data_IF_424873359943
#
_entry.id   IF_424873359943
#
_cell.length_a   1.000
_cell.length_b   1.000
_cell.length_c   1.000
_cell.angle_alpha   90.00
_cell.angle_beta   90.00
_cell.angle_gamma   90.00
#
_symmetry.space_group_name_H-M   'P 1'
#
loop_
_entity.id
_entity.type
_entity.pdbx_description
1 polymer ?
#
# COMPACT_ATOMS: atom_id res chain seq x y z
N UNK A 1 19.47 26.74 47.45
CA UNK A 1 18.98 26.82 46.01
C UNK A 1 18.66 25.55 45.49
N UNK A 2 17.39 25.36 45.38
CA UNK A 2 16.57 24.14 44.60
C UNK A 2 15.62 24.32 43.69
N UNK A 3 16.11 24.62 42.25
CA UNK A 3 15.11 24.93 41.23
C UNK A 3 14.38 23.83 40.65
N UNK A 4 12.66 24.04 41.44
CA UNK A 4 12.13 22.86 41.15
C UNK A 4 11.27 23.37 39.53
N UNK A 5 11.81 22.72 38.29
CA UNK A 5 11.24 22.83 36.84
C UNK A 5 10.07 22.33 37.00
N UNK A 6 9.18 22.88 36.79
CA UNK A 6 7.33 22.87 36.52
C UNK A 6 7.67 22.51 35.17
N UNK A 7 6.64 21.25 35.17
CA UNK A 7 6.25 20.63 33.86
C UNK A 7 4.83 21.09 33.56
N UNK A 8 4.83 21.68 32.70
CA UNK A 8 3.53 22.23 31.93
C UNK A 8 2.72 21.47 31.59
N UNK A 9 1.72 21.78 32.42
CA UNK A 9 0.19 20.55 31.92
C UNK A 9 0.38 20.58 30.47
N UNK A 10 0.12 19.16 30.05
CA UNK A 10 -0.46 18.65 28.57
C UNK A 10 -2.15 19.20 27.88
N UNK A 11 -1.51 19.53 26.89
CA UNK A 11 -2.31 20.24 26.28
C UNK A 11 -3.87 19.40 26.37
N UNK A 12 -5.01 20.14 26.46
CA UNK A 12 -5.95 18.69 26.16
C UNK A 12 -6.44 18.76 24.67
N UNK A 13 -6.22 17.12 24.05
CA UNK A 13 -6.55 16.69 23.14
C UNK A 13 -7.62 17.43 22.51
N UNK A 14 -8.38 18.49 21.52
CA UNK A 14 -9.10 18.19 20.71
C UNK A 14 -9.50 17.53 20.17
N UNK A 15 -10.89 16.78 20.77
CA UNK A 15 -11.21 15.46 19.89
C UNK A 15 -11.41 15.79 18.29
N UNK A 16 -10.66 15.57 17.88
CA UNK A 16 -10.20 14.86 16.35
C UNK A 16 -11.53 14.75 15.94
N UNK A 17 -12.39 16.03 15.28
CA UNK A 17 -13.66 15.28 14.44
C UNK A 17 -13.27 14.08 13.72
N UNK A 18 -14.28 12.78 14.03
CA UNK A 18 -13.68 11.63 13.74
C UNK A 18 -14.12 11.57 12.04
N UNK A 19 -13.71 11.90 11.11
CA UNK A 19 -13.12 11.89 9.76
C UNK A 19 -13.81 10.74 9.51
N UNK A 20 -15.29 9.91 9.24
CA UNK A 20 -15.55 8.46 9.07
C UNK A 20 -14.53 8.63 8.00
N UNK A 21 -13.49 7.33 8.28
CA UNK A 21 -12.97 6.87 6.87
C UNK A 21 -13.90 6.31 6.31
N UNK A 22 -13.64 6.14 4.95
CA UNK A 22 -14.56 5.19 3.79
C UNK A 22 -13.76 4.86 3.34
N UNK A 23 -13.52 2.99 2.71
CA UNK A 23 -12.75 2.50 2.29
C UNK A 23 -12.51 3.11 0.46
N UNK A 24 -12.69 3.77 0.07
CA UNK A 24 -12.32 4.80 -0.89
C UNK A 24 -11.22 5.70 -0.55
N UNK A 25 -11.17 6.28 0.84
CA UNK A 25 -10.18 7.06 1.67
C UNK A 25 -8.79 6.43 0.67
N UNK A 26 -8.24 5.24 0.64
CA UNK A 26 -7.14 4.61 0.64
C UNK A 26 -7.45 3.31 -0.65
N UNK A 27 -6.42 3.62 -1.47
CA UNK A 27 -6.13 2.34 -2.41
C UNK A 27 -4.88 1.81 -1.78
N UNK A 28 -4.90 0.16 -2.23
CA UNK A 28 -3.77 -0.35 -1.54
C UNK A 28 -3.32 -1.30 -3.23
N UNK A 29 -2.19 -1.56 -3.30
CA UNK A 29 -1.48 -2.07 -4.61
C UNK A 29 -0.62 -3.46 -3.40
N UNK A 30 -1.31 -4.41 -3.75
CA UNK A 30 -0.14 -5.86 -3.51
C UNK A 30 0.60 -6.35 -4.56
N UNK A 31 1.69 -6.20 -4.37
CA UNK A 31 2.38 -6.63 -5.70
C UNK A 31 2.69 -8.16 -5.36
N UNK A 32 2.22 -8.90 -6.52
CA UNK A 32 2.22 -10.33 -6.09
C UNK A 32 2.64 -11.26 -7.44
N UNK A 33 3.57 -11.96 -7.11
CA UNK A 33 3.71 -13.20 -8.19
C UNK A 33 2.97 -13.77 -8.44
N UNK A 34 2.16 -13.97 -9.83
CA UNK A 34 1.08 -14.60 -10.20
C UNK A 34 0.84 -15.98 -9.67
N UNK A 35 2.06 -17.06 -9.50
CA UNK A 35 2.38 -18.66 -8.96
C UNK A 35 2.25 -18.65 -7.63
N UNK A 36 2.16 -17.65 -7.04
CA UNK A 36 2.19 -17.42 -5.46
C UNK A 36 0.56 -17.67 -4.98
N UNK A 37 0.14 -18.25 -4.89
CA UNK A 37 -1.58 -18.33 -4.55
C UNK A 37 -1.93 -18.13 -3.21
N UNK A 38 -0.38 -19.01 -2.24
CA UNK A 38 -0.50 -19.02 -1.20
C UNK A 38 -0.57 -17.90 -0.38
N UNK A 39 0.14 -17.22 -0.55
CA UNK A 39 0.37 -15.49 -0.20
C UNK A 39 -1.16 -14.95 0.03
N UNK A 40 -1.93 -15.13 -0.99
CA UNK A 40 -2.77 -14.05 -1.44
C UNK A 40 -3.82 -14.69 -0.90
N UNK A 41 -4.46 -16.24 -0.76
CA UNK A 41 -5.28 -17.24 0.21
C UNK A 41 -5.01 -16.73 1.74
N UNK A 42 -3.66 -16.87 1.70
CA UNK A 42 -3.67 -16.35 3.21
C UNK A 42 -3.98 -14.48 4.01
N UNK A 43 -3.59 -13.74 2.45
CA UNK A 43 -4.00 -12.67 2.88
C UNK A 43 -5.59 -12.44 2.94
N UNK A 44 -6.23 -12.91 2.52
CA UNK A 44 -7.76 -12.98 2.05
C UNK A 44 -8.40 -13.60 3.61
N UNK A 45 -7.79 -14.75 3.87
CA UNK A 45 -7.94 -15.18 5.39
C UNK A 45 -8.00 -14.58 6.41
N UNK A 46 -6.79 -13.72 6.16
CA UNK A 46 -6.38 -12.93 7.61
C UNK A 46 -6.55 -11.50 7.39
N UNK A 47 -5.88 -10.78 7.35
CA UNK A 47 -5.75 -9.23 7.30
C UNK A 47 -6.15 -8.23 6.41
N UNK A 48 -6.31 -8.89 5.24
CA UNK A 48 -7.47 -8.58 4.15
C UNK A 48 -8.79 -8.10 4.57
N UNK A 49 -9.24 -9.12 5.41
CA UNK A 49 -10.88 -8.85 5.99
C UNK A 49 -10.90 -7.95 6.73
N UNK A 50 -10.16 -7.52 7.68
CA UNK A 50 -10.29 -6.01 7.99
C UNK A 50 -9.67 -5.24 7.48
N UNK A 51 -8.90 -4.91 6.09
CA UNK A 51 -8.58 -3.86 5.45
C UNK A 51 -9.72 -3.21 4.56
N UNK A 52 -10.43 -4.32 3.97
CA UNK A 52 -11.85 -4.01 3.35
C UNK A 52 -12.59 -2.96 3.92
N UNK A 53 -12.66 -2.79 5.56
CA UNK A 53 -13.40 -1.76 5.80
C UNK A 53 -12.63 -0.23 5.91
N UNK A 54 -11.65 -0.47 5.46
CA UNK A 54 -10.36 1.03 5.65
C UNK A 54 -9.87 1.12 4.14
N UNK A 55 -9.91 0.37 3.41
CA UNK A 55 -9.43 0.59 2.05
C UNK A 55 -9.78 -0.37 0.88
N UNK A 56 -9.60 0.01 -0.49
CA UNK A 56 -9.75 -0.57 -1.76
C UNK A 56 -8.58 -1.38 -1.84
N UNK A 57 -8.48 -2.35 -1.80
CA UNK A 57 -7.12 -3.28 -2.06
C UNK A 57 -7.30 -4.07 -3.01
N UNK A 58 -6.11 -4.46 -4.10
CA UNK A 58 -5.95 -4.83 -4.83
C UNK A 58 -4.58 -5.94 -5.25
N UNK A 59 -4.60 -6.94 -5.56
CA UNK A 59 -3.14 -8.14 -6.06
C UNK A 59 -2.90 -7.47 -7.25
N UNK A 60 -1.53 -6.72 -7.50
CA UNK A 60 -1.45 -6.13 -8.52
C UNK A 60 -0.58 -7.17 -9.48
N UNK A 61 -0.93 -7.61 -10.63
CA UNK A 61 -0.45 -8.14 -11.41
C UNK A 61 0.05 -7.76 -13.14
N UNK A 62 1.19 -8.02 -13.61
CA UNK A 62 1.16 -7.85 -15.17
C UNK A 62 0.16 -8.22 -15.90
N UNK A 63 -0.28 -7.79 -16.94
CA UNK A 63 -1.13 -7.79 -18.04
C UNK A 63 -0.27 -8.20 -19.40
N UNK A 64 0.36 -9.32 -18.54
CA UNK A 64 1.26 -10.47 -19.79
C UNK A 64 0.08 -11.95 -19.50
N UNK A 65 0.49 -12.68 -21.06
CA UNK A 65 -0.29 -14.00 -21.04
C UNK A 65 -0.19 -14.89 -19.66
N UNK A 66 1.35 -15.47 -19.54
CA UNK A 66 1.71 -16.13 -18.37
C UNK A 66 1.09 -15.52 -17.08
N UNK A 67 0.89 -14.19 -16.44
CA UNK A 67 0.09 -14.13 -15.64
C UNK A 67 -1.51 -14.09 -15.70
N UNK A 68 -1.74 -13.64 -16.51
CA UNK A 68 -3.23 -13.63 -16.42
C UNK A 68 -3.50 -15.18 -16.69
N UNK A 69 -2.86 -16.36 -17.23
CA UNK A 69 -2.77 -17.65 -17.41
C UNK A 69 -3.31 -18.27 -15.90
N UNK A 70 -2.15 -17.53 -15.55
CA UNK A 70 -2.29 -17.99 -13.58
C UNK A 70 -3.22 -17.41 -12.57
N UNK A 71 -4.04 -16.36 -13.13
CA UNK A 71 -5.09 -15.61 -12.04
C UNK A 71 -6.25 -15.29 -12.91
N UNK A 72 -6.29 -16.29 -13.94
CA UNK A 72 -7.31 -16.18 -14.50
C UNK A 72 -9.04 -16.28 -13.63
N UNK A 73 -9.08 -17.69 -12.98
CA UNK A 73 -9.88 -18.18 -12.38
C UNK A 73 -10.03 -17.64 -10.65
N UNK A 74 -8.60 -16.73 -10.43
CA UNK A 74 -8.83 -16.41 -9.09
C UNK A 74 -9.54 -15.16 -9.21
N UNK A 75 -8.75 -13.37 -10.14
CA UNK A 75 -9.41 -12.66 -10.81
C UNK A 75 -11.00 -12.69 -10.67
N UNK A 76 -11.40 -13.51 -11.54
CA UNK A 76 -12.79 -13.97 -11.80
C UNK A 76 -13.81 -14.44 -10.59
N UNK A 77 -13.63 -15.11 -9.75
CA UNK A 77 -13.77 -15.35 -8.45
C UNK A 77 -13.96 -14.14 -7.56
N UNK A 78 -12.79 -14.10 -7.06
CA UNK A 78 -12.42 -13.06 -6.33
C UNK A 78 -12.85 -11.08 -6.45
N UNK A 79 -12.63 -11.00 -7.51
CA UNK A 79 -12.72 -9.44 -8.15
C UNK A 79 -11.51 -8.67 -7.95
N UNK A 80 -10.39 -9.31 -6.89
CA UNK A 80 -9.39 -8.22 -6.39
C UNK A 80 -8.22 -8.23 -6.81
N UNK A 81 -7.87 -8.71 -8.08
CA UNK A 81 -6.97 -8.82 -9.03
C UNK A 81 -7.02 -7.48 -9.96
N UNK A 82 -5.74 -6.95 -9.92
CA UNK A 82 -5.84 -5.67 -11.07
C UNK A 82 -4.57 -6.20 -11.94
N UNK A 83 -4.52 -5.94 -13.20
CA UNK A 83 -3.87 -6.33 -14.68
C UNK A 83 -3.47 -5.26 -14.47
N UNK A 84 -2.12 -4.89 -14.83
CA UNK A 84 -1.52 -3.58 -15.02
C UNK A 84 -0.55 -3.88 -16.60
N UNK A 85 -0.32 -2.80 -17.02
CA UNK A 85 0.50 -3.46 -18.03
C UNK A 85 2.18 -2.76 -18.07
N UNK A 86 2.81 -3.76 -17.12
CA UNK A 86 4.03 -4.79 -16.83
C UNK A 86 4.24 -6.14 -17.26
N UNK A 87 5.83 -6.13 -18.12
CA UNK A 87 5.89 -7.17 -17.95
C UNK A 87 6.43 -8.20 -16.25
N UNK A 88 5.66 -9.19 -16.17
CA UNK A 88 5.28 -10.19 -14.32
C UNK A 88 5.59 -11.65 -15.19
N UNK A 89 6.14 -11.95 -15.57
CA UNK A 89 6.66 -13.26 -15.71
C UNK A 89 7.99 -13.85 -14.54
N UNK A 90 8.31 -12.96 -13.62
CA UNK A 90 9.48 -13.35 -13.28
C UNK A 90 9.25 -13.18 -11.16
N UNK A 91 10.00 -13.66 -10.38
CA UNK A 91 9.74 -13.49 -9.19
C UNK A 91 9.89 -12.46 -8.75
N UNK A 92 10.43 -11.46 -9.27
CA UNK A 92 11.00 -9.98 -8.77
C UNK A 92 9.75 -9.19 -8.99
N UNK A 93 9.57 -8.07 -8.20
CA UNK A 93 8.46 -6.82 -8.77
C UNK A 93 9.91 -5.74 -9.55
N UNK A 94 9.27 -5.76 -11.33
CA UNK A 94 9.63 -4.22 -11.34
C UNK A 94 9.39 -3.14 -11.06
N UNK A 95 10.24 -2.26 -10.82
CA UNK A 95 10.04 -0.63 -10.83
C UNK A 95 9.11 -0.25 -11.82
N UNK A 96 8.98 -1.27 -13.12
CA UNK A 96 8.06 -0.97 -14.07
C UNK A 96 6.38 -1.11 -13.81
N UNK A 97 6.46 -2.40 -12.97
CA UNK A 97 5.29 -3.06 -12.19
C UNK A 97 4.72 -1.52 -11.51
N UNK A 98 5.54 -0.88 -10.73
CA UNK A 98 5.09 -0.43 -9.34
C UNK A 98 4.41 1.02 -10.38
N UNK A 99 5.22 1.73 -10.89
CA UNK A 99 5.06 3.00 -11.65
C UNK A 99 3.36 2.40 -12.67
N UNK A 100 3.24 1.26 -12.73
CA UNK A 100 1.96 0.87 -13.77
C UNK A 100 0.81 0.77 -13.07
N UNK A 101 1.03 0.31 -11.97
CA UNK A 101 0.66 0.01 -10.15
C UNK A 101 -0.28 1.64 -10.07
N UNK A 102 0.62 2.71 -10.09
CA UNK A 102 0.15 4.17 -9.61
C UNK A 102 -0.94 4.50 -10.75
N UNK A 103 -0.21 4.58 -11.86
CA UNK A 103 -1.06 5.05 -13.17
C UNK A 103 -2.13 4.11 -13.22
N UNK A 104 -2.62 2.85 -13.10
CA UNK A 104 -3.80 2.34 -12.98
C UNK A 104 -4.54 3.43 -11.44
N UNK A 105 -3.72 2.91 -10.16
CA UNK A 105 -4.47 3.45 -9.34
C UNK A 105 -5.35 4.96 -9.45
N UNK A 106 -4.52 5.82 -9.46
CA UNK A 106 -5.17 7.08 -10.10
C UNK A 106 -5.91 7.03 -10.83
N UNK A 107 -6.26 6.55 -11.96
CA UNK A 107 -7.57 6.26 -13.08
C UNK A 107 -8.73 5.52 -12.38
N UNK A 108 -8.54 4.37 -11.45
CA UNK A 108 -9.62 3.55 -11.01
C UNK A 108 -9.84 3.66 -9.56
N UNK A 109 -9.40 5.15 -9.01
CA UNK A 109 -9.84 5.56 -7.52
C UNK A 109 -9.27 6.94 -7.53
N UNK A 110 -9.95 7.78 -8.27
CA UNK A 110 -10.24 8.84 -8.25
C UNK A 110 -10.71 9.70 -6.65
N UNK A 111 -10.61 9.05 -5.94
CA UNK A 111 -11.37 9.61 -4.95
C UNK A 111 -10.33 9.43 -3.84
N UNK A 112 -9.65 8.51 -4.01
CA UNK A 112 -8.85 7.84 -2.83
C UNK A 112 -7.67 9.13 -2.32
N UNK A 113 -7.50 9.41 -1.22
CA UNK A 113 -6.81 10.47 -0.68
C UNK A 113 -5.30 10.10 -0.56
N UNK A 114 -5.08 8.38 -0.67
CA UNK A 114 -3.79 8.04 -0.40
C UNK A 114 -3.66 6.41 -1.49
N UNK A 115 -2.57 6.24 -1.43
CA UNK A 115 -2.54 5.42 -3.17
C UNK A 115 -1.00 4.77 -2.12
N UNK A 116 -1.30 3.70 -1.99
CA UNK A 116 -0.54 2.50 -0.69
C UNK A 116 0.34 1.45 -2.08
N UNK A 117 1.51 1.17 -1.84
CA UNK A 117 2.15 -0.05 -2.27
C UNK A 117 2.26 -1.01 -1.37
N UNK A 118 2.51 -2.66 -1.04
CA UNK A 118 3.23 -3.41 -0.43
C UNK A 118 3.36 -4.78 -1.05
N UNK A 119 4.13 -5.84 -0.69
CA UNK A 119 4.38 -7.09 -0.77
C UNK A 119 3.37 -8.14 -0.84
N UNK A 120 3.80 -9.09 -1.55
CA UNK A 120 2.62 -9.85 -0.95
C UNK A 120 3.09 -11.03 0.41
N UNK A 121 4.47 -10.91 0.75
CA UNK A 121 4.73 -11.66 2.12
C UNK A 121 4.75 -10.91 3.16
N UNK A 122 4.04 -9.64 3.30
CA UNK A 122 4.11 -8.28 4.30
C UNK A 122 2.51 -8.60 4.42
N UNK A 123 2.49 -8.42 6.04
CA UNK A 123 1.51 -7.81 6.66
C UNK A 123 1.01 -6.27 6.85
N UNK A 124 -0.59 -6.01 7.16
CA UNK A 124 -1.23 -4.66 6.70
C UNK A 124 -1.81 -4.30 8.24
N UNK A 125 -1.62 -3.75 8.66
CA UNK A 125 -2.33 -3.54 10.01
C UNK A 125 -2.85 -2.30 9.06
N UNK A 126 -4.18 -2.03 8.77
CA UNK A 126 -4.90 -1.11 7.63
C UNK A 126 -5.56 0.31 8.71
N UNK A 127 -6.43 -0.16 9.71
CA UNK A 127 -7.22 0.89 10.60
C UNK A 127 -5.74 2.05 11.78
N UNK A 128 -4.42 1.20 11.78
CA UNK A 128 -3.60 1.68 12.52
C UNK A 128 -2.52 2.69 11.32
N UNK A 129 -2.60 2.36 9.95
CA UNK A 129 -1.97 2.84 8.83
C UNK A 129 -3.04 4.18 8.97
N UNK A 130 -3.95 3.76 9.06
CA UNK A 130 -5.12 4.99 8.58
C UNK A 130 -5.26 6.44 9.32
N UNK A 131 -5.04 5.93 10.60
CA UNK A 131 -4.80 6.61 12.04
C UNK A 131 -3.41 7.31 11.41
N UNK A 132 -2.47 7.06 11.14
CA UNK A 132 -1.20 7.27 10.33
C UNK A 132 -1.43 8.47 9.70
N UNK A 133 -2.21 7.94 8.73
CA UNK A 133 -2.69 8.94 7.50
C UNK A 133 -3.63 10.05 7.58
N UNK A 134 -4.59 10.15 8.43
CA UNK A 134 -4.84 11.26 8.91
C UNK A 134 -4.16 12.24 9.55
N UNK A 135 -3.03 12.26 10.73
CA UNK A 135 -2.55 12.86 11.09
C UNK A 135 -1.50 13.50 10.41
N UNK A 136 -0.90 13.00 8.91
CA UNK A 136 0.14 13.73 8.21
C UNK A 136 -0.71 14.57 7.05
N UNK A 137 -2.06 14.46 6.94
CA UNK A 137 -2.97 14.79 6.06
C UNK A 137 -3.06 16.51 6.04
N UNK A 138 -2.60 16.81 7.73
CA UNK A 138 -2.72 18.31 7.49
C UNK A 138 -1.52 19.11 6.53
N UNK A 139 -0.59 18.57 5.17
CA UNK A 139 0.41 19.55 4.58
C UNK A 139 -0.18 19.87 3.36
N UNK A 140 0.28 21.02 2.79
CA UNK A 140 -0.47 21.49 1.54
C UNK A 140 0.64 20.93 0.64
N UNK A 141 1.32 19.83 1.01
CA UNK A 141 2.21 19.37 0.11
C UNK A 141 2.04 18.03 -0.50
N UNK A 142 2.49 17.17 -1.89
CA UNK A 142 3.09 16.15 -2.07
C UNK A 142 3.37 15.63 -0.66
N UNK A 143 2.49 14.47 0.00
CA UNK A 143 3.01 13.68 1.19
C UNK A 143 3.72 12.15 0.76
N UNK A 144 4.99 11.88 0.78
CA UNK A 144 4.95 10.86 1.19
C UNK A 144 5.49 9.82 2.28
N UNK A 145 4.93 8.91 3.10
CA UNK A 145 4.24 8.11 3.68
C UNK A 145 5.13 7.26 3.95
N UNK A 146 6.24 6.62 4.83
CA UNK A 146 6.78 5.19 4.33
C UNK A 146 8.23 5.39 5.43
N UNK A 147 8.49 3.55 5.03
CA UNK A 147 10.26 3.47 5.52
C UNK A 147 10.96 3.99 3.89
N UNK A 148 11.72 5.14 4.30
CA UNK A 148 12.71 5.59 3.39
C UNK A 148 14.22 5.33 4.03
N UNK A 149 14.60 3.70 3.07
CA UNK A 149 15.96 3.56 3.91
C UNK A 149 16.55 3.56 2.53
N UNK A 150 18.45 4.48 2.89
CA UNK A 150 19.18 4.27 1.67
C UNK A 150 19.74 2.89 1.56
N UNK A 151 19.96 2.44 0.78
CA UNK A 151 20.76 1.06 0.59
C UNK A 151 21.82 1.91 -0.63
N UNK A 152 22.69 2.02 0.10
CA UNK A 152 23.94 2.65 -0.60
C UNK A 152 24.82 1.97 -2.01
N UNK A 153 24.46 2.88 -3.17
CA UNK A 153 24.70 2.35 -3.98
C UNK A 153 25.73 1.65 -4.43
N UNK A 154 25.10 0.16 -5.10
CA UNK A 154 26.58 -0.43 -6.16
C UNK A 154 27.79 0.75 -6.24
N UNK A 155 29.05 0.32 -6.24
CA UNK A 155 29.94 1.54 -6.92
C UNK A 155 29.70 0.97 -8.00
N UNK A 156 29.77 2.49 -9.02
CA UNK A 156 29.55 2.27 -10.65
C UNK A 156 30.77 1.70 -11.33
N UNK A 157 31.90 1.17 -10.46
CA UNK A 157 33.03 0.42 -10.86
C UNK A 157 32.28 -1.26 -11.43
N UNK A 158 31.32 -1.20 -11.01
CA UNK A 158 30.76 -2.75 -11.67
C UNK A 158 29.52 -2.69 -13.14
N UNK A 159 29.77 -1.53 -13.44
CA UNK A 159 28.75 -1.31 -14.60
C UNK A 159 29.69 -1.22 -15.83
N UNK A 160 30.99 -2.45 -16.29
CA UNK A 160 31.52 -2.49 -17.08
C UNK A 160 31.18 -3.71 -18.34
#
# INVERSE_FOLDING_TARGET
QHGQAMLRSADAAHPVQGHSLTPETLAVGVMVVPNNAAYRAAARVTWLLDAKRYASVRFVAGDVPCARSALAEEARVFGDVAFVNSNDCKKWHSPAKVHAWYAFALKAFPMAAWIAKMEDDGLLWVEALVGALALVRHSRSSVYFGMIQWQGGCSLSEAR
#
